data_IF_153147415431
#
_entry.id   IF_153147415431
#
_cell.length_a   1.000
_cell.length_b   1.000
_cell.length_c   1.000
_cell.angle_alpha   90.00
_cell.angle_beta   90.00
_cell.angle_gamma   90.00
#
_symmetry.space_group_name_H-M   'P 1'
#
loop_
_entity.id
_entity.type
_entity.pdbx_description
1 polymer ?
#
# COMPACT_ATOMS: atom_id res chain seq x y z
N UNK A 1 10.06 -5.28 -4.81
CA UNK A 1 9.26 -3.95 -5.22
C UNK A 1 7.92 -3.76 -5.98
N UNK A 2 8.25 -4.40 -7.30
CA UNK A 2 7.10 -4.26 -8.68
C UNK A 2 5.71 -5.17 -8.05
N UNK A 3 6.04 -6.69 -7.50
CA UNK A 3 4.95 -7.03 -6.90
C UNK A 3 4.12 -6.88 -5.50
N UNK A 4 4.98 -6.71 -4.91
CA UNK A 4 4.85 -5.94 -3.45
C UNK A 4 4.11 -4.24 -3.78
N UNK A 5 4.54 -3.83 -4.84
CA UNK A 5 3.94 -2.44 -5.16
C UNK A 5 2.38 -2.84 -5.55
N UNK A 6 2.39 -3.41 -6.42
CA UNK A 6 1.15 -4.37 -7.16
C UNK A 6 0.26 -4.73 -5.96
N UNK A 7 0.87 -5.59 -5.01
CA UNK A 7 -0.11 -6.17 -4.31
C UNK A 7 -0.61 -4.56 -3.17
N UNK A 8 0.05 -3.63 -2.82
CA UNK A 8 -0.36 -2.60 -1.99
C UNK A 8 -1.39 -1.75 -3.16
N UNK A 9 -1.30 -1.81 -4.36
CA UNK A 9 -2.26 -1.13 -5.15
C UNK A 9 -3.46 -1.45 -5.72
N UNK A 10 -3.38 -2.75 -5.72
CA UNK A 10 -4.89 -3.54 -5.73
C UNK A 10 -4.99 -3.57 -4.37
N UNK A 11 -4.72 -3.64 -3.23
CA UNK A 11 -5.66 -3.28 -1.94
C UNK A 11 -6.23 -2.08 -1.30
N UNK A 12 -5.65 -0.63 -1.81
CA UNK A 12 -5.91 0.55 -2.29
C UNK A 12 -7.08 0.41 -3.29
N UNK A 13 -6.84 -0.11 -4.49
CA UNK A 13 -8.25 -0.26 -5.34
C UNK A 13 -9.60 -1.01 -5.00
N UNK A 14 -9.56 -2.23 -4.16
CA UNK A 14 -10.48 -3.22 -3.15
C UNK A 14 -10.87 -1.81 -2.35
N UNK A 15 -10.12 -1.20 -1.34
CA UNK A 15 -10.43 -0.54 -0.51
C UNK A 15 -11.15 0.67 -0.94
N UNK A 16 -10.98 1.39 -2.37
CA UNK A 16 -11.84 2.27 -2.84
C UNK A 16 -13.36 1.54 -3.50
N UNK A 17 -13.33 0.52 -3.93
CA UNK A 17 -14.58 -0.20 -4.04
C UNK A 17 -15.49 -0.21 -2.83
N UNK A 18 -15.27 -0.89 -1.81
CA UNK A 18 -16.17 -1.82 -0.90
C UNK A 18 -16.45 0.12 -0.06
N UNK A 19 -15.82 1.39 -0.05
CA UNK A 19 -15.80 2.09 0.45
C UNK A 19 -15.94 2.43 2.13
N UNK A 20 -14.91 1.42 3.17
CA UNK A 20 -15.58 1.55 4.29
C UNK A 20 -14.97 2.81 4.71
N UNK A 21 -15.25 3.53 5.62
CA UNK A 21 -14.55 4.92 6.38
C UNK A 21 -13.02 4.73 6.63
N UNK A 22 -12.57 3.31 7.32
CA UNK A 22 -11.24 3.21 6.97
C UNK A 22 -10.61 1.84 6.66
N UNK A 23 -9.55 2.05 6.45
CA UNK A 23 -8.34 0.57 6.26
C UNK A 23 -7.45 0.72 6.61
N UNK A 24 -6.80 -0.20 7.38
CA UNK A 24 -5.12 -0.62 7.30
C UNK A 24 -4.53 -1.65 6.56
N UNK A 25 -3.66 -1.38 5.76
CA UNK A 25 -2.97 -1.83 4.96
C UNK A 25 -1.49 -2.41 5.68
N UNK A 26 -1.16 -3.45 5.41
CA UNK A 26 0.37 -3.70 5.75
C UNK A 26 0.86 -4.15 5.00
N UNK A 27 2.43 -4.13 4.91
CA UNK A 27 2.85 -4.97 4.04
C UNK A 27 4.71 -4.77 4.69
N UNK A 28 5.38 -6.00 4.37
CA UNK A 28 6.94 -6.25 5.03
C UNK A 28 7.66 -5.97 3.97
N UNK A 29 7.08 -5.05 2.77
CA UNK A 29 8.35 -4.67 1.69
C UNK A 29 8.49 -3.12 2.64
N UNK A 30 9.33 -3.29 2.83
CA UNK A 30 10.17 -1.98 3.36
C UNK A 30 10.57 -0.86 2.69
N UNK A 31 11.25 -1.14 1.20
CA UNK A 31 11.56 -0.45 0.18
C UNK A 31 10.19 -0.01 -0.33
N UNK A 32 8.92 -0.49 -0.77
CA UNK A 32 8.00 -0.03 -1.15
C UNK A 32 7.48 1.55 -0.32
N UNK A 33 7.01 1.39 1.09
CA UNK A 33 6.31 1.39 2.17
C UNK A 33 7.45 3.07 2.01
N UNK A 34 8.25 2.65 2.52
CA UNK A 34 9.43 3.89 2.38
C UNK A 34 9.23 4.51 1.22
N UNK A 35 9.41 4.30 -0.19
CA UNK A 35 9.53 5.15 -1.25
C UNK A 35 7.99 5.74 -1.21
N UNK A 36 6.76 4.91 -1.14
CA UNK A 36 5.37 5.75 -0.67
C UNK A 36 5.37 6.95 0.43
N UNK A 37 6.26 7.40 1.44
CA UNK A 37 6.45 8.04 2.52
C UNK A 37 7.55 9.00 1.70
N UNK A 38 8.37 9.06 0.93
CA UNK A 38 9.46 9.60 0.41
C UNK A 38 8.80 10.86 -0.61
N UNK A 39 9.38 12.00 -0.62
CA UNK A 39 8.53 12.72 -1.29
C UNK A 39 9.56 13.07 -2.33
N UNK A 40 8.90 12.87 -3.80
CA UNK A 40 8.97 12.88 -4.91
C UNK A 40 9.72 14.49 -5.66
N UNK A 41 10.55 14.93 -4.97
CA UNK A 41 11.18 16.35 -5.60
C UNK A 41 11.75 16.17 -6.98
N UNK A 42 12.31 14.98 -7.29
CA UNK A 42 13.48 15.25 -8.61
C UNK A 42 12.61 14.49 -9.82
N UNK A 43 10.85 13.97 -9.28
CA UNK A 43 10.38 13.72 -10.71
C UNK A 43 10.66 11.88 -10.97
N UNK A 44 11.61 11.81 -9.61
CA UNK A 44 12.30 9.87 -10.26
C UNK A 44 11.42 8.69 -10.09
N UNK A 45 10.40 9.40 -8.88
CA UNK A 45 9.80 7.85 -8.25
C UNK A 45 9.08 7.07 -9.69
N UNK A 46 8.93 5.69 -8.93
CA UNK A 46 8.95 4.19 -10.22
C UNK A 46 7.19 4.78 -10.54
N UNK A 47 6.64 4.69 -11.47
CA UNK A 47 5.40 5.17 -12.15
C UNK A 47 4.29 4.82 -11.32
N UNK A 48 4.96 3.44 -10.29
CA UNK A 48 3.82 2.56 -9.55
C UNK A 48 3.21 3.07 -8.32
N UNK A 49 4.34 3.68 -7.76
CA UNK A 49 4.31 4.32 -6.69
C UNK A 49 3.63 5.70 -7.01
N UNK A 50 3.63 6.62 -7.60
CA UNK A 50 2.77 7.56 -8.20
C UNK A 50 1.29 7.46 -8.55
N UNK A 51 0.83 5.96 -9.20
CA UNK A 51 -0.57 5.50 -9.21
C UNK A 51 -0.57 5.00 -7.74
N UNK A 52 0.38 4.36 -6.55
CA UNK A 52 -0.54 4.50 -5.51
C UNK A 52 -1.14 5.33 -5.08
N UNK A 53 0.18 6.93 -4.95
CA UNK A 53 0.12 8.00 -4.28
C UNK A 53 -1.31 8.59 -4.72
N UNK A 54 -1.51 8.68 -6.10
CA UNK A 54 -2.70 9.32 -6.22
C UNK A 54 -4.18 8.47 -5.95
N UNK A 55 -4.36 7.01 -6.28
CA UNK A 55 -5.18 6.43 -5.66
C UNK A 55 -5.55 6.80 -4.19
N UNK A 56 -4.60 6.38 -3.37
CA UNK A 56 -4.61 6.86 -2.05
C UNK A 56 -5.11 7.88 -1.32
N UNK A 57 -5.15 9.13 -2.38
CA UNK A 57 -5.07 10.81 -2.25
C UNK A 57 -6.67 10.55 -2.80
N UNK A 58 -6.72 10.11 -4.15
CA UNK A 58 -8.29 9.81 -4.45
C UNK A 58 -9.44 9.34 -3.40
N UNK A 59 -9.11 7.92 -2.87
CA UNK A 59 -9.70 7.13 -2.30
C UNK A 59 -9.84 8.03 -0.91
N UNK A 60 -9.33 9.03 -0.14
CA UNK A 60 -9.46 9.70 0.94
C UNK A 60 -9.96 10.44 0.89
N UNK A 61 -9.77 11.08 -0.67
CA UNK A 61 -11.12 12.64 -0.88
C UNK A 61 -12.51 11.71 -1.34
N UNK A 62 -13.10 10.57 -1.01
CA UNK A 62 -14.11 9.87 -1.46
C UNK A 62 -14.69 9.68 0.15
N UNK A 63 -13.64 10.00 1.27
CA UNK A 63 -13.90 9.31 2.42
C UNK A 63 -13.75 8.11 3.22
N UNK A 64 -12.71 7.05 2.15
CA UNK A 64 -12.51 6.05 3.23
C UNK A 64 -10.53 6.47 3.27
N UNK A 65 -10.37 6.65 4.84
CA UNK A 65 -9.36 6.77 5.49
C UNK A 65 -8.51 5.44 5.34
N UNK A 66 -7.43 5.43 4.74
CA UNK A 66 -6.35 3.81 4.16
C UNK A 66 -5.00 4.15 5.25
N UNK A 67 -4.82 3.70 5.99
CA UNK A 67 -3.68 3.85 6.70
C UNK A 67 -2.44 2.84 6.41
N UNK A 68 -1.52 2.83 5.51
CA UNK A 68 -0.29 1.79 5.35
C UNK A 68 0.47 1.89 6.61
N UNK A 69 0.74 0.83 6.94
CA UNK A 69 2.20 0.31 7.70
C UNK A 69 2.56 -0.71 7.49
N UNK A 70 3.81 -0.44 7.55
CA UNK A 70 5.44 -1.43 7.22
C UNK A 70 5.16 -2.05 8.93
N UNK A 71 5.16 -3.87 8.21
CA UNK A 71 5.83 -4.55 9.49
C UNK A 71 7.03 -5.51 9.12
N UNK A 72 7.38 -6.26 9.81
CA UNK A 72 8.68 -7.23 9.99
C UNK A 72 7.95 -8.55 9.24
N UNK A 73 8.52 -8.69 7.94
CA UNK A 73 7.89 -10.45 7.33
C UNK A 73 8.96 -11.30 8.25
N UNK A 74 8.39 -12.41 7.83
CA UNK A 74 8.72 -13.63 8.43
C UNK A 74 8.50 -13.72 10.13
N UNK A 75 7.61 -13.44 10.83
CA UNK A 75 7.62 -12.73 12.49
C UNK A 75 6.82 -13.99 12.62
N UNK A 76 5.98 -14.72 12.20
CA UNK A 76 4.43 -15.06 12.72
C UNK A 76 3.30 -13.94 12.81
N UNK A 77 3.38 -13.37 12.13
CA UNK A 77 2.58 -12.69 12.07
C UNK A 77 1.43 -13.22 11.11
N UNK A 78 0.25 -13.78 11.67
CA UNK A 78 -0.37 -14.20 10.90
C UNK A 78 -0.72 -14.08 9.65
N UNK A 79 -2.01 -12.78 9.43
CA UNK A 79 -2.24 -11.66 8.78
C UNK A 79 -0.98 -11.89 7.44
N UNK A 80 0.20 -11.48 7.68
CA UNK A 80 1.39 -11.10 6.60
C UNK A 80 1.79 -12.46 6.09
N UNK A 81 1.79 -13.95 6.85
CA UNK A 81 2.02 -15.34 6.05
C UNK A 81 1.18 -15.69 5.49
N UNK A 82 -0.27 -15.64 6.00
CA UNK A 82 -1.05 -15.97 5.07
C UNK A 82 -1.44 -14.97 3.18
N UNK A 83 -0.80 -14.00 3.35
CA UNK A 83 -0.29 -12.67 2.05
C UNK A 83 0.38 -13.47 1.21
N UNK A 84 1.52 -13.67 2.23
CA UNK A 84 2.77 -14.01 1.50
C UNK A 84 2.99 -15.37 0.67
N UNK A 85 1.82 -16.30 1.64
CA UNK A 85 1.51 -17.68 0.59
C UNK A 85 0.38 -17.59 -0.26
N UNK A 86 -0.41 -16.64 -0.32
CA UNK A 86 -1.22 -16.39 -1.51
C UNK A 86 -0.37 -15.14 -2.56
N UNK A 87 0.32 -14.76 -2.37
CA UNK A 87 1.32 -13.47 -3.54
C UNK A 87 1.93 -14.36 -4.83
#
# INVERSE_FOLDING_TARGET
FYVESMAILRAVTIAAAERPNKVGIFSDSFSTVNALNSPDLDGKSHRIIQRIKFSLWQTSREGCNIVLAWIPGYKNIPGNEMADRLA
#
